data_IF_122925294716
#
_entry.id   IF_122925294716
#
_cell.length_a   1.000
_cell.length_b   1.000
_cell.length_c   1.000
_cell.angle_alpha   90.00
_cell.angle_beta   90.00
_cell.angle_gamma   90.00
#
_symmetry.space_group_name_H-M   'P 1'
#
loop_
_entity.id
_entity.type
_entity.pdbx_description
1 polymer ?
#
# COMPACT_ATOMS: atom_id res chain seq x y z
N UNK A 1 -21.75 -13.47 5.03
CA UNK A 1 -22.06 -14.66 4.93
C UNK A 1 -23.86 -14.66 3.98
N UNK A 2 -24.46 -13.56 3.90
CA UNK A 2 -25.61 -13.50 2.63
C UNK A 2 -25.52 -13.20 1.14
N UNK A 3 -23.71 -13.07 0.60
CA UNK A 3 -23.56 -12.71 -0.62
C UNK A 3 -22.39 -14.06 -1.16
N UNK A 4 -22.95 -14.46 -2.27
CA UNK A 4 -21.37 -15.12 -3.05
C UNK A 4 -20.48 -14.22 -3.24
N UNK A 5 -19.30 -14.66 -3.35
CA UNK A 5 -18.15 -13.17 -3.20
C UNK A 5 -17.02 -14.14 -4.08
N UNK A 6 -16.49 -13.74 -5.40
CA UNK A 6 -15.19 -14.14 -5.96
C UNK A 6 -14.25 -13.32 -5.84
N UNK A 7 -13.23 -13.82 -5.58
CA UNK A 7 -11.73 -13.12 -5.34
C UNK A 7 -10.94 -13.75 -6.75
N UNK A 8 -10.99 -13.12 -7.70
CA UNK A 8 -9.89 -12.62 -8.84
C UNK A 8 -8.66 -12.12 -8.59
N UNK A 9 -7.32 -13.02 -8.91
CA UNK A 9 -6.38 -12.50 -8.74
C UNK A 9 -5.47 -13.30 -9.36
N UNK A 10 -3.84 -12.48 -10.39
CA UNK A 10 -3.00 -13.22 -10.67
C UNK A 10 -1.96 -13.81 -9.86
N UNK A 11 -1.39 -14.89 -10.16
CA UNK A 11 -0.25 -15.51 -9.15
C UNK A 11 0.54 -14.86 -7.90
N UNK A 12 1.14 -14.19 -9.14
CA UNK A 12 1.85 -13.44 -8.63
C UNK A 12 1.28 -11.58 -9.06
N UNK A 13 2.22 -11.09 -8.00
CA UNK A 13 1.19 -9.63 -8.04
C UNK A 13 2.70 -8.87 -7.92
N UNK A 14 2.83 -7.97 -8.86
CA UNK A 14 4.52 -6.74 -8.49
C UNK A 14 4.61 -6.49 -7.28
N UNK A 15 3.50 -6.29 -6.30
CA UNK A 15 4.29 -5.84 -5.29
C UNK A 15 4.46 -6.80 -4.10
N UNK A 16 4.70 -7.76 -4.63
CA UNK A 16 4.77 -9.05 -3.25
C UNK A 16 5.75 -9.31 -2.51
N UNK A 17 7.13 -8.00 -2.89
CA UNK A 17 8.45 -7.81 -2.30
C UNK A 17 8.59 -6.48 -1.01
N UNK A 18 7.20 -5.61 -0.97
CA UNK A 18 7.38 -4.67 -0.38
C UNK A 18 7.26 -4.98 1.10
N UNK A 19 8.09 -4.28 1.42
CA UNK A 19 7.53 -3.52 3.08
C UNK A 19 7.29 -3.36 3.26
N UNK A 20 6.32 -3.18 4.84
CA UNK A 20 4.87 -2.82 4.54
C UNK A 20 5.08 -2.32 6.39
N UNK A 21 5.07 -0.83 6.83
CA UNK A 21 5.22 -0.68 8.01
C UNK A 21 3.28 -0.28 8.78
N UNK A 22 3.08 -1.14 9.72
CA UNK A 22 1.59 -0.78 10.20
C UNK A 22 0.98 -0.85 11.51
N UNK A 23 0.90 0.95 11.35
CA UNK A 23 0.64 1.60 12.93
C UNK A 23 -0.74 0.26 13.57
N UNK A 24 -0.19 0.67 14.76
CA UNK A 24 -1.27 -0.09 16.23
C UNK A 24 -2.51 0.83 15.80
N UNK A 25 -3.10 1.39 15.13
CA UNK A 25 -4.20 1.74 15.08
C UNK A 25 -4.93 0.98 14.23
N UNK A 26 -4.69 0.42 13.42
CA UNK A 26 -5.07 -0.70 11.92
C UNK A 26 -5.35 -2.23 12.61
N UNK A 27 -4.96 -1.79 13.96
CA UNK A 27 -5.20 -4.02 14.37
C UNK A 27 -6.61 -3.78 15.42
N UNK A 28 -7.61 -2.18 15.40
CA UNK A 28 -8.88 -2.53 15.64
C UNK A 28 -9.81 -2.47 14.03
N UNK A 29 -9.17 -2.29 13.19
CA UNK A 29 -9.88 -2.66 11.81
C UNK A 29 -9.55 -4.14 11.63
N UNK A 30 -8.35 -4.67 11.72
CA UNK A 30 -8.45 -6.40 11.60
C UNK A 30 -9.26 -7.26 12.96
N UNK A 31 -9.27 -6.41 13.73
CA UNK A 31 -10.58 -7.29 14.85
C UNK A 31 -12.01 -7.10 13.79
N UNK A 32 -12.53 -5.63 13.76
CA UNK A 32 -13.65 -5.54 12.62
C UNK A 32 -13.93 -6.40 11.46
N UNK A 33 -12.75 -7.01 10.67
CA UNK A 33 -13.02 -8.05 9.74
C UNK A 33 -12.49 -9.18 9.87
N UNK A 34 -12.03 -9.68 11.72
CA UNK A 34 -11.90 -10.76 12.20
C UNK A 34 -10.45 -11.68 11.63
N UNK A 35 -9.86 -10.86 11.65
CA UNK A 35 -8.40 -11.46 11.03
C UNK A 35 -7.34 -11.11 11.92
N UNK A 36 -8.06 -10.23 13.21
CA UNK A 36 -6.70 -9.64 13.88
C UNK A 36 -5.59 -10.94 14.25
N UNK A 37 -7.14 -12.02 14.82
CA UNK A 37 -5.89 -13.05 15.63
C UNK A 37 -5.00 -13.91 14.68
N UNK A 38 -5.49 -14.45 13.25
CA UNK A 38 -4.23 -14.64 11.97
C UNK A 38 -3.42 -13.96 11.98
N UNK A 39 -3.42 -12.05 12.08
CA UNK A 39 -2.45 -11.51 12.10
C UNK A 39 -1.54 -11.67 13.16
N UNK A 40 -2.16 -11.79 14.31
CA UNK A 40 -1.24 -11.60 15.46
C UNK A 40 -0.62 -13.16 15.64
N UNK A 41 -0.74 -14.36 14.95
CA UNK A 41 -0.24 -15.47 15.26
C UNK A 41 0.61 -15.21 13.90
N UNK A 42 0.81 -14.47 12.85
CA UNK A 42 1.51 -14.46 11.72
C UNK A 42 3.01 -14.72 11.86
N UNK A 43 3.55 -14.72 12.58
CA UNK A 43 4.86 -14.30 13.18
C UNK A 43 5.08 -12.64 12.44
N UNK A 44 4.77 -11.83 12.21
CA UNK A 44 5.50 -10.79 11.45
C UNK A 44 6.14 -10.00 12.55
N UNK A 45 7.00 -9.24 12.86
CA UNK A 45 7.94 -8.43 13.34
C UNK A 45 7.20 -7.14 13.56
N UNK A 46 7.50 -6.69 14.97
CA UNK A 46 6.47 -6.37 15.67
C UNK A 46 7.43 -5.00 15.67
N UNK A 47 6.28 -3.67 15.17
CA UNK A 47 6.45 -2.16 15.21
C UNK A 47 6.24 -1.69 16.57
N UNK A 48 7.24 -1.42 16.99
CA UNK A 48 7.27 -0.40 18.43
C UNK A 48 7.30 1.10 18.32
N UNK A 49 7.48 1.72 17.26
CA UNK A 49 7.44 3.14 16.68
C UNK A 49 8.15 3.16 15.50
N UNK A 50 8.19 4.82 15.33
CA UNK A 50 9.04 5.39 14.34
C UNK A 50 10.13 6.75 14.58
N UNK A 51 10.84 6.79 14.59
CA UNK A 51 12.31 7.26 14.19
C UNK A 51 12.74 8.12 13.23
N UNK A 52 11.85 9.45 13.15
CA UNK A 52 12.33 10.24 12.01
C UNK A 52 13.02 11.62 12.39
N UNK A 53 14.01 11.58 11.31
CA UNK A 53 14.62 12.51 11.19
C UNK A 53 14.75 13.53 9.91
N UNK A 54 13.36 14.81 9.87
CA UNK A 54 13.25 15.22 8.61
C UNK A 54 13.22 16.48 8.69
N UNK A 55 13.56 16.94 7.93
CA UNK A 55 14.47 18.49 7.15
C UNK A 55 15.40 19.10 8.75
N UNK A 56 15.71 18.21 9.25
CA UNK A 56 16.81 18.49 10.04
C UNK A 56 17.69 17.18 10.82
N UNK A 57 18.79 17.41 11.66
CA UNK A 57 19.79 16.32 12.32
C UNK A 57 18.94 16.03 14.01
N UNK A 58 17.59 16.60 14.01
CA UNK A 58 16.79 16.09 15.36
C UNK A 58 16.06 15.04 14.93
N UNK A 59 16.38 13.89 15.85
CA UNK A 59 15.77 12.32 15.87
C UNK A 59 14.19 12.75 16.75
N UNK A 60 13.15 12.29 15.97
CA UNK A 60 11.96 12.50 16.54
C UNK A 60 11.67 11.14 16.47
N UNK A 61 11.56 10.61 18.13
CA UNK A 61 10.49 9.55 18.17
C UNK A 61 9.06 9.46 18.42
N UNK A 62 8.12 8.59 17.48
CA UNK A 62 7.04 7.99 17.92
C UNK A 62 7.36 6.46 18.27
N UNK A 63 6.53 6.27 20.20
CA UNK A 63 6.93 5.54 20.97
C UNK A 63 4.97 4.78 20.60
N UNK A 64 4.89 3.04 20.07
CA UNK A 64 3.22 2.99 20.37
C UNK A 64 3.40 2.11 21.82
N UNK A 65 3.45 3.08 22.73
CA UNK A 65 3.10 2.44 24.16
C UNK A 65 1.25 2.44 24.43
N UNK A 66 0.84 1.39 24.77
CA UNK A 66 -0.44 1.64 25.89
C UNK A 66 -1.13 0.66 24.42
N UNK A 67 -1.83 0.83 23.33
CA UNK A 67 -1.84 0.45 22.98
C UNK A 67 -1.46 -0.55 21.91
N UNK A 68 -0.18 -1.61 22.28
CA UNK A 68 0.40 -2.42 21.87
C UNK A 68 1.22 -2.02 20.29
N UNK A 69 2.01 -2.90 19.87
CA UNK A 69 2.83 -2.67 18.83
C UNK A 69 1.84 -2.82 17.96
N UNK A 70 2.58 -2.75 16.48
CA UNK A 70 2.10 -2.58 15.49
C UNK A 70 2.68 -3.67 14.35
N UNK A 71 3.22 -3.66 13.17
CA UNK A 71 3.19 -4.93 12.53
C UNK A 71 4.25 -4.28 11.41
N UNK A 72 5.76 -4.81 11.54
CA UNK A 72 5.89 -4.84 9.94
C UNK A 72 6.11 -6.44 9.32
N UNK A 73 5.89 -6.02 8.19
CA UNK A 73 5.21 -6.91 7.42
C UNK A 73 5.91 -7.50 5.95
N UNK A 74 6.24 -8.06 5.15
CA UNK A 74 6.22 -8.55 3.78
C UNK A 74 5.00 -8.61 3.29
N UNK A 75 4.38 -8.08 2.28
CA UNK A 75 3.12 -8.26 1.73
C UNK A 75 2.95 -9.11 1.33
N UNK A 76 3.58 -9.75 1.10
CA UNK A 76 3.16 -11.51 0.13
C UNK A 76 2.87 -12.53 1.47
N UNK A 77 3.21 -12.40 2.60
CA UNK A 77 3.04 -13.05 3.96
C UNK A 77 1.53 -12.43 4.47
N UNK A 78 1.38 -10.98 4.30
CA UNK A 78 0.26 -10.46 4.75
C UNK A 78 -1.07 -11.40 3.81
N UNK A 79 -0.64 -11.28 2.40
CA UNK A 79 -1.78 -11.54 1.64
C UNK A 79 -2.27 -12.84 1.91
N UNK A 80 -1.05 -13.68 2.11
CA UNK A 80 -1.08 -14.90 2.23
C UNK A 80 -2.33 -14.93 3.79
N UNK A 81 -2.24 -14.50 4.47
CA UNK A 81 -3.18 -14.30 5.76
C UNK A 81 -4.72 -13.77 5.60
N UNK A 82 -4.62 -12.91 4.58
CA UNK A 82 -5.90 -12.61 3.94
C UNK A 82 -6.93 -12.85 3.45
N UNK A 83 -5.81 -14.52 2.44
CA UNK A 83 -6.50 -14.73 1.32
C UNK A 83 -7.02 -16.10 2.14
N UNK A 84 -6.11 -16.69 3.17
CA UNK A 84 -6.64 -17.80 4.15
C UNK A 84 -7.88 -17.39 4.77
N UNK A 85 -8.37 -16.40 5.64
CA UNK A 85 -9.00 -15.78 5.66
C UNK A 85 -10.29 -15.75 5.03
N UNK A 86 -10.23 -15.10 3.71
CA UNK A 86 -11.17 -14.89 2.99
C UNK A 86 -11.68 -16.52 2.41
N UNK A 87 -11.08 -17.49 1.98
CA UNK A 87 -11.40 -18.79 1.57
C UNK A 87 -11.93 -19.34 3.26
N UNK A 88 -11.99 -19.07 4.34
CA UNK A 88 -12.25 -19.90 5.28
C UNK A 88 -13.74 -19.23 5.81
N UNK A 89 -14.05 -18.23 4.83
CA UNK A 89 -15.33 -17.70 5.04
C UNK A 89 -16.23 -17.77 4.04
N UNK A 90 -16.03 -18.92 3.16
CA UNK A 90 -16.25 -19.35 1.62
C UNK A 90 -16.87 -18.39 0.61
N UNK A 91 -15.55 -17.51 0.50
CA UNK A 91 -15.00 -17.00 -0.87
C UNK A 91 -14.47 -17.85 -1.96
N UNK A 92 -14.89 -17.76 -3.05
CA UNK A 92 -14.51 -18.25 -4.56
C UNK A 92 -13.02 -17.62 -4.44
N UNK A 93 -11.98 -18.30 -4.23
CA UNK A 93 -10.78 -17.43 -4.44
C UNK A 93 -10.06 -18.18 -5.58
N UNK A 94 -9.69 -17.24 -6.94
CA UNK A 94 -9.30 -17.50 -8.33
C UNK A 94 -8.18 -17.03 -8.21
N UNK A 95 -6.90 -17.95 -7.89
CA UNK A 95 -5.69 -17.36 -8.31
C UNK A 95 -5.10 -18.21 -9.36
N UNK A 96 -4.24 -17.45 -10.15
CA UNK A 96 -3.70 -17.38 -11.50
C UNK A 96 -5.15 -16.78 -12.60
N UNK A 97 -5.70 -16.43 -12.50
CA UNK A 97 -6.84 -15.44 -12.94
C UNK A 97 -6.90 -14.06 -13.07
N UNK A 98 -6.69 -13.30 -14.35
CA UNK A 98 -6.67 -12.16 -14.28
C UNK A 98 -8.17 -11.33 -15.25
N UNK A 99 -8.04 -10.27 -14.78
CA UNK A 99 -9.87 -10.07 -15.31
C UNK A 99 -8.90 -9.06 -16.41
N UNK A 100 -9.64 -9.16 -17.69
CA UNK A 100 -9.28 -8.24 -19.04
C UNK A 100 -10.00 -7.31 -19.12
N UNK A 101 -11.27 -7.73 -19.25
CA UNK A 101 -12.61 -7.27 -19.79
C UNK A 101 -13.51 -6.95 -18.77
N UNK A 102 -14.09 -5.91 -18.56
CA UNK A 102 -15.51 -5.90 -17.79
C UNK A 102 -16.60 -5.30 -18.33
N UNK A 103 -17.81 -5.42 -18.95
CA UNK A 103 -18.71 -4.97 -19.75
C UNK A 103 -19.80 -5.11 -19.04
N UNK A 104 -20.61 -3.94 -18.47
CA UNK A 104 -22.28 -3.68 -18.30
C UNK A 104 -23.32 -4.89 -18.87
N UNK A 105 -23.73 -5.26 -18.52
CA UNK A 105 -25.13 -5.87 -18.72
C UNK A 105 -26.51 -5.49 -17.72
N UNK A 106 -27.46 -5.69 -18.45
CA UNK A 106 -28.95 -6.11 -17.50
C UNK A 106 -28.75 -5.99 -16.31
N UNK A 107 -28.25 -7.18 -16.10
CA UNK A 107 -28.39 -7.84 -14.61
C UNK A 107 -27.31 -7.10 -13.34
N UNK A 108 -25.65 -6.69 -14.18
CA UNK A 108 -24.55 -6.32 -13.40
C UNK A 108 -23.54 -6.18 -14.29
N UNK A 109 -22.50 -7.10 -14.63
CA UNK A 109 -21.28 -6.75 -15.47
C UNK A 109 -20.88 -8.22 -15.37
N UNK A 110 -20.99 -8.68 -16.93
CA UNK A 110 -19.84 -9.55 -17.09
C UNK A 110 -17.95 -9.47 -17.18
N UNK A 111 -17.48 -10.20 -16.30
CA UNK A 111 -16.18 -9.46 -16.53
C UNK A 111 -15.58 -10.85 -17.27
N UNK A 112 -14.86 -10.48 -18.43
CA UNK A 112 -13.41 -11.54 -19.01
C UNK A 112 -12.69 -11.74 -18.22
N UNK A 113 -12.24 -13.04 -18.13
CA UNK A 113 -11.05 -13.17 -17.01
C UNK A 113 -9.75 -14.01 -18.13
N UNK A 114 -8.93 -14.13 -17.91
CA UNK A 114 -8.04 -14.78 -18.61
C UNK A 114 -7.26 -15.84 -17.47
N UNK A 115 -6.98 -17.05 -17.39
CA UNK A 115 -6.26 -18.12 -16.96
C UNK A 115 -4.89 -18.22 -16.80
N UNK A 116 -3.88 -18.61 -16.42
CA UNK A 116 -2.21 -18.31 -16.82
C UNK A 116 -1.81 -19.28 -17.69
N UNK A 117 -2.99 -20.28 -18.09
CA UNK A 117 -2.53 -21.29 -19.13
C UNK A 117 -3.36 -20.82 -20.59
N UNK A 118 -3.51 -19.41 -20.78
CA UNK A 118 -3.86 -19.19 -21.60
C UNK A 118 -5.72 -18.92 -22.06
N UNK A 119 -6.54 -20.13 -20.62
CA UNK A 119 -7.47 -20.00 -21.28
C UNK A 119 -8.60 -18.90 -20.57
N UNK A 120 -9.99 -18.65 -21.27
CA UNK A 120 -10.86 -17.86 -20.75
C UNK A 120 -12.17 -18.16 -19.98
N UNK A 121 -11.79 -17.55 -18.67
CA UNK A 121 -13.30 -17.57 -18.00
C UNK A 121 -13.78 -16.42 -17.77
N UNK A 122 -15.35 -16.81 -17.61
CA UNK A 122 -16.11 -15.58 -17.52
C UNK A 122 -16.76 -15.71 -16.60
N UNK A 123 -17.50 -14.55 -15.26
CA UNK A 123 -17.77 -14.05 -14.66
C UNK A 123 -19.07 -13.13 -14.66
N UNK A 124 -19.98 -13.62 -13.97
CA UNK A 124 -21.14 -12.76 -14.44
C UNK A 124 -21.87 -12.40 -12.25
N UNK A 125 -22.00 -10.84 -12.23
CA UNK A 125 -22.06 -10.30 -10.97
C UNK A 125 -23.12 -9.29 -11.38
N UNK A 126 -23.84 -8.77 -9.90
CA UNK A 126 -23.84 -8.24 -9.56
C UNK A 126 -23.40 -6.69 -9.79
N UNK A 127 -22.55 -6.83 -8.97
CA UNK A 127 -21.19 -5.90 -8.59
C UNK A 127 -19.80 -5.86 -8.65
N UNK A 128 -19.09 -5.19 -8.89
CA UNK A 128 -17.39 -5.64 -9.20
C UNK A 128 -17.16 -4.57 -7.85
N UNK A 129 -15.57 -4.85 -7.43
CA UNK A 129 -14.79 -4.12 -6.74
C UNK A 129 -13.81 -4.56 -7.29
N UNK A 130 -13.25 -2.97 -7.69
CA UNK A 130 -11.75 -3.25 -8.35
C UNK A 130 -10.89 -2.78 -6.98
N UNK A 131 -10.44 -3.61 -6.92
CA UNK A 131 -9.09 -3.69 -5.61
C UNK A 131 -8.00 -4.41 -6.35
N UNK A 132 -7.66 -3.82 -7.65
CA UNK A 132 -6.60 -4.36 -8.71
C UNK A 132 -4.94 -3.48 -8.23
N UNK A 133 -5.39 -2.01 -7.02
CA UNK A 133 -4.36 -1.49 -6.90
C UNK A 133 -3.98 -0.13 -7.96
N UNK A 134 -2.82 0.38 -8.01
CA UNK A 134 -1.99 0.99 -8.87
C UNK A 134 -2.50 0.63 -10.51
N UNK A 135 -2.88 -0.52 -10.33
CA UNK A 135 -3.11 -0.61 -12.15
C UNK A 135 -4.83 -0.27 -12.30
N UNK A 136 -5.54 -0.65 -11.77
CA UNK A 136 -7.34 0.22 -11.92
C UNK A 136 -7.52 -0.22 -12.92
N UNK A 137 -8.12 -1.34 -12.56
CA UNK A 137 -8.85 -1.84 -14.05
C UNK A 137 -10.20 -1.35 -14.67
N UNK A 138 -10.74 -0.33 -13.28
CA UNK A 138 -12.11 0.29 -14.15
C UNK A 138 -11.94 1.75 -13.86
N UNK A 139 -10.21 2.24 -13.47
CA UNK A 139 -10.14 3.75 -12.89
C UNK A 139 -9.52 4.34 -14.59
N UNK A 140 -9.40 3.88 -15.26
CA UNK A 140 -8.97 4.51 -16.47
C UNK A 140 -9.37 5.76 -16.84
N UNK A 141 -10.87 5.90 -17.14
CA UNK A 141 -11.66 6.95 -17.53
C UNK A 141 -11.96 7.98 -16.40
N UNK A 142 -11.67 7.68 -14.59
CA UNK A 142 -11.72 8.43 -13.90
C UNK A 142 -10.43 9.07 -13.44
N UNK A 143 -9.10 8.49 -13.41
CA UNK A 143 -8.27 8.39 -12.68
C UNK A 143 -7.78 9.87 -13.20
N UNK A 144 -7.01 10.42 -12.17
CA UNK A 144 -6.25 11.56 -12.16
C UNK A 144 -4.62 11.71 -11.50
N UNK A 145 -3.55 11.63 -12.32
CA UNK A 145 -2.47 11.73 -11.65
C UNK A 145 -2.41 13.22 -11.17
N UNK A 146 -1.60 12.84 -10.02
CA UNK A 146 -1.07 14.12 -9.60
C UNK A 146 0.28 14.94 -10.33
N UNK A 147 0.29 15.42 -11.06
CA UNK A 147 1.21 15.92 -11.90
C UNK A 147 2.51 17.01 -11.42
N UNK A 148 2.43 16.77 -9.78
CA UNK A 148 3.04 17.74 -9.41
C UNK A 148 4.19 16.60 -8.95
N UNK A 149 3.63 15.35 -8.66
CA UNK A 149 4.59 14.21 -8.21
C UNK A 149 4.97 13.70 -9.45
N UNK A 150 5.97 13.14 -9.51
CA UNK A 150 6.94 12.09 -10.07
C UNK A 150 7.74 10.94 -9.37
N UNK A 151 7.40 10.64 -8.30
CA UNK A 151 8.04 9.83 -7.16
C UNK A 151 8.01 8.29 -7.63
N UNK A 152 9.03 7.87 -7.76
CA UNK A 152 9.33 6.39 -7.58
C UNK A 152 9.86 6.12 -6.16
N UNK A 153 10.03 4.62 -5.84
CA UNK A 153 10.05 4.14 -5.25
C UNK A 153 11.55 2.88 -5.16
N UNK A 154 12.23 3.29 -4.93
CA UNK A 154 14.14 2.22 -5.08
C UNK A 154 14.19 1.55 -4.15
N UNK A 155 14.23 -0.08 -3.85
CA UNK A 155 13.85 -0.89 -2.91
C UNK A 155 15.03 -2.18 -3.33
N UNK A 156 15.66 -2.11 -1.70
CA UNK A 156 16.34 -3.38 -1.70
C UNK A 156 16.07 -3.77 0.13
N UNK A 157 16.47 -5.24 0.45
CA UNK A 157 16.63 -5.92 1.85
C UNK A 157 18.01 -5.94 1.85
N UNK A 158 18.11 -5.73 3.00
CA UNK A 158 19.69 -6.26 3.18
C UNK A 158 19.28 -6.61 4.61
N UNK A 159 20.25 -8.01 4.90
CA UNK A 159 21.13 -8.46 5.96
C UNK A 159 22.19 -8.09 6.81
N UNK A 160 22.11 -8.38 8.18
CA UNK A 160 23.00 -7.61 8.65
C UNK A 160 23.20 -9.03 10.18
N UNK A 161 23.90 -9.76 10.06
CA UNK A 161 24.43 -11.03 10.56
C UNK A 161 24.05 -10.83 12.36
N UNK A 162 25.01 -9.27 12.83
CA UNK A 162 25.00 -9.29 13.80
C UNK A 162 23.70 -8.23 14.78
N UNK A 163 22.67 -7.62 13.41
CA UNK A 163 21.67 -7.98 14.13
C UNK A 163 21.96 -6.04 13.89
N UNK A 164 21.40 -5.72 13.89
CA UNK A 164 20.62 -4.11 14.17
C UNK A 164 20.41 -3.30 15.28
N UNK A 165 20.95 -2.13 15.59
CA UNK A 165 21.17 -1.08 17.20
C UNK A 165 19.65 -1.55 17.57
N UNK A 166 19.70 -1.69 18.97
CA UNK A 166 18.81 -1.87 19.75
C UNK A 166 17.57 -1.24 19.90
N UNK A 167 18.33 0.13 20.13
CA UNK A 167 16.95 1.18 20.07
C UNK A 167 16.56 1.82 19.05
N UNK A 168 16.60 0.78 17.78
CA UNK A 168 16.15 1.28 16.67
C UNK A 168 15.55 -0.09 15.74
N UNK A 169 16.01 -1.23 16.50
CA UNK A 169 15.77 -2.44 15.98
C UNK A 169 14.16 -2.65 15.22
N UNK A 170 13.25 -2.30 16.58
CA UNK A 170 12.16 -2.59 16.09
C UNK A 170 10.96 -1.39 15.49
N UNK A 171 12.26 0.03 15.26
CA UNK A 171 11.40 1.16 14.22
C UNK A 171 11.69 1.44 13.46
N UNK A 172 10.50 1.73 12.42
CA UNK A 172 10.34 2.34 11.35
C UNK A 172 11.52 3.58 11.05
N UNK A 173 12.37 3.59 10.18
CA UNK A 173 12.80 4.87 10.10
C UNK A 173 13.02 5.60 8.65
N UNK A 174 12.81 6.82 9.20
CA UNK A 174 12.58 7.62 8.09
C UNK A 174 13.68 9.09 7.80
N UNK A 175 14.23 9.28 6.76
CA UNK A 175 14.87 10.10 6.55
C UNK A 175 14.89 10.71 5.68
N UNK A 176 14.58 12.53 6.03
CA UNK A 176 14.94 13.13 4.78
C UNK A 176 15.97 13.98 4.34
N UNK A 177 16.40 14.06 2.76
CA UNK A 177 17.43 14.76 2.23
C UNK A 177 16.90 15.62 1.41
N UNK A 178 17.96 16.16 0.53
CA UNK A 178 17.50 17.39 -0.32
C UNK A 178 17.08 16.73 -1.63
N UNK A 179 16.88 15.55 -2.23
CA UNK A 179 16.96 15.49 -3.51
C UNK A 179 15.69 14.14 -3.28
N UNK A 180 15.13 14.02 -1.91
CA UNK A 180 14.08 12.93 -1.43
C UNK A 180 14.09 12.58 -0.30
N UNK A 181 13.53 11.47 -0.15
CA UNK A 181 13.72 10.88 1.63
C UNK A 181 13.67 9.35 1.56
N UNK A 182 14.37 8.57 2.56
CA UNK A 182 14.44 7.40 2.94
C UNK A 182 13.38 6.50 3.95
N UNK A 183 13.64 5.32 3.73
CA UNK A 183 13.08 4.54 5.30
C UNK A 183 13.61 3.57 5.22
N UNK A 184 13.76 2.78 6.27
CA UNK A 184 13.68 1.68 6.82
C UNK A 184 13.13 0.52 7.18
N UNK A 185 12.51 -0.19 6.88
CA UNK A 185 11.46 -1.06 7.82
C UNK A 185 12.21 -2.79 7.82
N UNK A 186 12.02 -3.24 9.53
CA UNK A 186 12.35 -4.37 9.75
C UNK A 186 11.83 -5.23 9.29
N UNK A 187 12.16 -6.23 9.10
CA UNK A 187 11.35 -7.41 8.68
C UNK A 187 11.74 -8.65 9.88
N UNK A 188 13.03 -8.83 10.10
CA UNK A 188 13.50 -9.71 11.18
C UNK A 188 14.58 -9.04 11.95
N UNK A 189 15.35 -9.54 13.34
CA UNK A 189 16.33 -9.22 13.88
C UNK A 189 17.39 -8.79 13.36
N UNK A 190 17.74 -9.39 12.04
CA UNK A 190 18.63 -9.09 11.16
C UNK A 190 18.49 -8.60 9.84
N UNK A 191 16.81 -8.65 9.32
CA UNK A 191 16.51 -8.61 7.49
C UNK A 191 15.65 -6.61 8.17
N UNK A 192 16.44 -5.97 7.40
CA UNK A 192 15.22 -4.70 6.74
C UNK A 192 15.34 -4.60 5.28
N UNK A 193 14.28 -3.87 4.92
CA UNK A 193 14.27 -3.38 3.34
C UNK A 193 14.65 -1.83 3.43
N UNK A 194 15.17 -1.02 2.58
CA UNK A 194 15.42 0.15 2.57
C UNK A 194 14.93 0.40 1.22
N UNK A 195 14.00 1.83 1.25
CA UNK A 195 13.76 2.07 0.30
C UNK A 195 13.92 3.93 0.47
N UNK A 196 14.50 4.22 -1.12
CA UNK A 196 14.74 5.46 -1.15
C UNK A 196 13.54 6.18 -1.95
N UNK A 197 12.89 7.25 -1.98
CA UNK A 197 11.74 8.22 -2.89
C UNK A 197 11.99 9.31 -2.98
N UNK A 198 12.48 9.24 -4.40
CA UNK A 198 12.75 9.97 -5.29
C UNK A 198 12.41 11.08 -6.37
N UNK A 199 12.51 12.22 -7.05
CA UNK A 199 11.57 12.43 -8.44
C UNK A 199 12.46 11.63 -8.94
N UNK A 200 11.60 11.21 -10.20
CA UNK A 200 12.02 10.36 -11.81
C UNK A 200 12.67 11.29 -12.49
N UNK A 201 12.22 12.93 -12.64
CA UNK A 201 12.48 13.50 -13.09
C UNK A 201 14.27 14.35 -12.70
N UNK A 202 14.67 14.46 -11.81
CA UNK A 202 15.85 14.65 -11.14
C UNK A 202 16.69 13.34 -10.54
N UNK A 203 16.67 12.35 -10.55
CA UNK A 203 17.67 11.49 -10.50
C UNK A 203 17.69 10.19 -12.00
N UNK A 204 19.47 9.99 -11.96
CA UNK A 204 19.69 9.20 -13.40
C UNK A 204 19.29 7.97 -12.94
N UNK A 205 18.49 7.51 -14.02
CA UNK A 205 18.09 6.19 -13.62
C UNK A 205 18.36 5.22 -15.15
N UNK A 206 18.55 5.79 -16.20
CA UNK A 206 18.85 5.35 -17.86
C UNK A 206 20.54 4.59 -17.11
N UNK A 207 20.53 3.96 -17.86
CA UNK A 207 21.62 2.84 -18.07
C UNK A 207 22.21 2.02 -16.16
N UNK A 208 21.54 2.34 -15.37
CA UNK A 208 21.95 2.69 -14.20
C UNK A 208 21.47 1.13 -13.48
N UNK A 209 22.66 0.39 -12.87
CA UNK A 209 21.95 -0.77 -12.12
C UNK A 209 21.32 -0.28 -10.83
N UNK A 210 20.22 -0.37 -10.21
CA UNK A 210 18.96 -0.71 -9.48
C UNK A 210 19.42 -0.32 -8.54
N UNK A 211 20.94 -1.35 -7.95
CA UNK A 211 21.41 -1.58 -6.90
C UNK A 211 22.19 -0.42 -6.35
N UNK A 212 22.68 -0.01 -7.43
CA UNK A 212 23.84 1.29 -7.21
C UNK A 212 22.98 2.67 -7.33
N UNK A 213 21.71 2.83 -7.58
CA UNK A 213 21.29 3.93 -7.81
C UNK A 213 20.36 3.98 -5.98
N UNK A 214 20.03 2.47 -5.56
CA UNK A 214 19.50 3.21 -4.39
C UNK A 214 21.13 3.52 -3.20
N UNK A 215 22.01 2.86 -3.48
CA UNK A 215 23.45 3.18 -2.91
C UNK A 215 23.58 4.39 -2.70
N UNK A 216 23.39 5.19 -4.39
CA UNK A 216 24.18 6.52 -4.14
C UNK A 216 22.81 7.63 -3.41
N UNK A 217 21.82 7.51 -3.80
CA UNK A 217 20.49 7.94 -2.65
C UNK A 217 20.81 7.81 -1.07
N UNK A 218 20.87 6.51 -0.92
CA UNK A 218 21.58 6.39 1.03
C UNK A 218 22.27 7.03 1.12
N UNK A 219 23.90 7.27 0.20
CA UNK A 219 24.66 7.77 0.53
C UNK A 219 24.34 9.24 1.04
N UNK A 220 23.18 9.85 0.49
CA UNK A 220 22.90 11.30 0.81
C UNK A 220 22.68 11.80 1.91
N UNK A 221 22.07 10.95 2.80
CA UNK A 221 21.26 10.28 4.26
C UNK A 221 22.56 10.38 5.23
N UNK A 222 22.33 11.06 6.30
CA UNK A 222 22.97 10.97 7.81
C UNK A 222 23.00 9.71 8.23
N UNK A 223 22.17 9.46 8.69
CA UNK A 223 21.61 8.71 9.99
C UNK A 223 21.13 6.98 9.20
N UNK A 224 20.74 7.00 8.05
CA UNK A 224 20.67 5.70 7.48
C UNK A 224 21.80 4.88 6.70
N UNK A 225 22.58 6.39 5.97
CA UNK A 225 24.06 5.49 5.76
C UNK A 225 24.98 5.04 6.49
N UNK A 226 25.05 4.85 7.79
CA UNK A 226 25.84 4.62 8.97
C UNK A 226 25.31 2.93 8.90
N UNK A 227 24.16 2.91 8.61
CA UNK A 227 23.49 1.32 8.55
C UNK A 227 24.24 0.47 7.81
N UNK A 228 24.70 1.00 6.86
CA UNK A 228 24.91 -0.20 5.62
C UNK A 228 26.19 -1.17 5.85
N UNK A 229 27.47 -0.27 7.11
CA UNK A 229 28.07 -1.15 7.10
C UNK A 229 27.95 -2.59 7.76
N UNK A 230 28.78 -3.76 7.19
CA UNK A 230 28.42 -4.57 7.15
C UNK A 230 27.62 -5.30 7.41
N UNK A 231 26.58 -4.98 6.43
CA UNK A 231 25.77 -5.63 5.42
C UNK A 231 25.67 -6.16 4.21
N UNK A 232 24.92 -7.50 4.44
CA UNK A 232 24.55 -8.12 2.87
C UNK A 232 23.19 -7.75 2.12
N UNK A 233 23.59 -7.78 1.10
CA UNK A 233 22.24 -7.83 -0.26
C UNK A 233 21.45 -9.03 0.47
N UNK A 234 20.28 -8.90 0.32
CA UNK A 234 19.32 -10.15 0.74
C UNK A 234 18.28 -10.00 -0.74
N UNK A 235 18.61 -10.30 -1.57
CA UNK A 235 17.68 -10.44 -3.28
C UNK A 235 18.35 -9.61 -3.84
N UNK A 236 17.20 -9.04 -5.21
CA UNK A 236 17.16 -8.08 -6.23
C UNK A 236 16.74 -6.88 -5.51
N UNK A 237 17.20 -5.84 -6.11
CA UNK A 237 16.72 -4.36 -6.12
C UNK A 237 15.86 -4.19 -7.37
N UNK A 238 14.50 -3.79 -6.43
CA UNK A 238 13.34 -3.05 -7.70
C UNK A 238 13.02 -1.80 -7.66
N UNK A 239 12.47 -1.44 -8.59
CA UNK A 239 11.36 0.64 -8.47
C UNK A 239 10.35 0.19 -8.40
N UNK A 240 9.35 0.68 -7.90
CA UNK A 240 7.94 0.86 -7.52
C UNK A 240 7.40 2.41 -8.40
N UNK A 241 6.60 2.45 -8.69
CA UNK A 241 5.91 3.84 -9.31
C UNK A 241 5.14 4.46 -7.63
N UNK A 242 5.81 5.55 -7.63
CA UNK A 242 5.29 6.06 -5.76
C UNK A 242 4.18 7.40 -6.03
N UNK A 243 4.43 7.73 -7.11
CA UNK A 243 3.24 8.83 -7.63
C UNK A 243 2.16 9.07 -7.62
N UNK A 244 1.23 10.17 -6.52
CA UNK A 244 0.44 9.85 -6.34
C UNK A 244 -0.93 10.46 -7.88
N UNK A 245 -1.89 9.59 -7.13
CA UNK A 245 -3.37 10.22 -7.93
C UNK A 245 -4.40 9.94 -7.22
N UNK A 246 -5.63 10.10 -7.62
CA UNK A 246 -6.83 10.28 -7.39
C UNK A 246 -8.32 9.72 -8.51
N UNK A 247 -9.28 9.54 -8.20
CA UNK A 247 -10.01 9.39 -9.18
C UNK A 247 -11.51 10.37 -8.65
N UNK A 248 -11.97 11.08 -9.81
CA UNK A 248 -12.68 12.16 -10.18
C UNK A 248 -14.41 11.42 -9.32
N UNK A 249 -14.65 9.77 -9.33
CA UNK A 249 -15.25 9.41 -9.07
C UNK A 249 -14.60 8.05 -8.46
N UNK A 250 -15.11 7.20 -7.16
CA UNK A 250 -14.99 5.94 -6.73
C UNK A 250 -16.08 5.07 -6.35
N UNK A 251 -17.28 5.49 -6.95
CA UNK A 251 -18.36 4.79 -7.33
C UNK A 251 -19.24 4.76 -8.59
N UNK A 252 -19.56 4.13 -9.17
CA UNK A 252 -20.85 4.01 -9.84
C UNK A 252 -21.79 2.82 -10.14
N UNK A 253 -22.91 2.60 -10.31
CA UNK A 253 -24.13 1.77 -10.24
C UNK A 253 -23.25 0.38 -10.66
N UNK A 254 -23.83 -0.70 -9.60
CA UNK A 254 -22.59 -1.95 -9.48
C UNK A 254 -21.12 -1.83 -9.31
N UNK A 255 -20.12 -0.72 -9.36
CA UNK A 255 -19.34 -1.01 -9.33
C UNK A 255 -18.80 -0.02 -8.23
N UNK A 256 -17.13 -0.05 -7.66
CA UNK A 256 -16.27 0.45 -6.66
C UNK A 256 -15.13 0.81 -6.86
N UNK A 257 -14.20 1.42 -6.77
CA UNK A 257 -12.83 1.58 -7.01
C UNK A 257 -12.39 1.34 -5.35
N UNK A 258 -12.12 0.75 -4.69
CA UNK A 258 -11.03 0.13 -3.43
C UNK A 258 -9.48 0.51 -3.82
N UNK A 259 -9.51 0.87 -2.10
CA UNK A 259 -7.97 1.05 -1.77
C UNK A 259 -7.17 1.85 -3.32
N UNK A 260 -5.67 1.51 -3.33
CA UNK A 260 -5.48 2.17 -4.28
C UNK A 260 -5.88 1.97 -5.78
N UNK A 261 -6.92 1.17 -6.19
CA UNK A 261 -7.62 1.41 -7.65
C UNK A 261 -8.02 2.49 -7.68
N UNK A 262 -8.48 3.42 -6.47
CA UNK A 262 -9.66 4.56 -6.68
C UNK A 262 -8.19 5.71 -6.46
N UNK A 263 -7.57 5.50 -5.78
CA UNK A 263 -6.27 6.29 -5.29
C UNK A 263 -5.05 6.14 -4.76
N UNK A 264 -4.20 6.65 -4.73
CA UNK A 264 -2.76 6.33 -4.49
C UNK A 264 -1.91 7.80 -3.25
N UNK A 265 -2.16 7.23 -2.23
CA UNK A 265 -1.56 8.13 -0.63
C UNK A 265 -0.03 7.86 -0.78
N UNK A 266 0.22 9.50 -0.26
CA UNK A 266 2.11 9.31 -0.19
C UNK A 266 2.55 8.37 0.80
N UNK A 267 3.16 7.19 0.29
CA UNK A 267 4.26 6.29 1.66
C UNK A 267 4.44 6.81 2.73
N UNK A 268 4.83 7.97 2.48
CA UNK A 268 5.17 9.32 4.01
C UNK A 268 4.01 9.10 5.21
N UNK A 269 2.97 8.42 4.66
CA UNK A 269 1.63 8.46 5.66
C UNK A 269 1.59 7.26 5.93
N UNK A 270 2.12 6.18 5.67
CA UNK A 270 2.24 4.82 6.62
C UNK A 270 0.82 4.28 6.26
N UNK A 271 -0.14 4.96 5.63
CA UNK A 271 -1.38 4.81 5.59
C UNK A 271 -2.12 3.91 4.30
N UNK A 272 -1.22 3.13 3.29
CA UNK A 272 -1.99 2.67 2.07
C UNK A 272 -2.72 1.53 2.78
N UNK A 273 -1.72 0.46 3.11
CA UNK A 273 -2.48 -0.69 4.04
C UNK A 273 -3.82 -0.51 4.80
N UNK A 274 -3.55 0.59 5.59
CA UNK A 274 -5.04 0.85 6.62
C UNK A 274 -6.17 1.27 5.44
N UNK A 275 -5.73 2.07 4.90
CA UNK A 275 -6.24 2.83 3.60
C UNK A 275 -7.27 1.32 3.15
N UNK A 276 -6.42 0.81 2.29
CA UNK A 276 -7.31 -0.69 1.33
C UNK A 276 -8.33 -1.43 2.08
N UNK A 277 -7.62 -1.57 3.57
CA UNK A 277 -8.52 -2.28 4.27
C UNK A 277 -9.92 -1.69 4.50
N UNK A 278 -9.85 0.07 5.07
CA UNK A 278 -10.85 0.99 5.26
C UNK A 278 -11.76 0.76 4.39
N UNK A 279 -11.01 1.10 3.32
CA UNK A 279 -12.22 1.12 1.90
C UNK A 279 -12.72 0.03 1.47
N UNK A 280 -11.90 -1.12 1.85
CA UNK A 280 -12.45 -2.40 1.01
C UNK A 280 -13.78 -3.03 2.21
N UNK A 281 -13.44 -2.49 3.53
CA UNK A 281 -14.89 -2.61 4.62
C UNK A 281 -16.21 -2.24 4.32
N UNK A 282 -15.64 -0.52 4.04
CA UNK A 282 -17.12 0.42 3.42
C UNK A 282 -17.37 -0.30 1.86
N UNK A 283 -16.84 -0.65 1.40
CA UNK A 283 -17.04 -1.08 -0.12
C UNK A 283 -17.19 -2.55 0.03
N UNK A 284 -17.93 -3.34 1.11
CA UNK A 284 -18.72 -4.23 1.86
C UNK A 284 -19.66 -4.12 2.24
N UNK A 285 -19.80 -2.76 3.04
CA UNK A 285 -21.14 -2.28 3.83
C UNK A 285 -21.98 -1.69 2.36
N UNK A 286 -21.62 -0.61 1.85
CA UNK A 286 -22.17 -0.05 0.54
C UNK A 286 -22.98 -1.22 -0.36
N UNK A 287 -22.24 -2.24 -0.98
CA UNK A 287 -22.68 -3.18 -1.58
C UNK A 287 -24.00 -4.13 -1.00
N UNK A 288 -23.68 -4.39 0.11
CA UNK A 288 -24.45 -5.16 1.31
C UNK A 288 -26.01 -4.13 1.12
N UNK A 289 -26.00 -2.89 1.26
CA UNK A 289 -26.66 -1.55 1.85
C UNK A 289 -27.78 -1.23 0.20
N UNK A 290 -26.81 -1.72 -0.78
CA UNK A 290 -27.43 -1.65 -1.82
C UNK A 290 -27.94 -2.67 -2.56
N UNK A 291 -27.65 -3.95 -2.27
CA UNK A 291 -28.31 -5.52 -2.45
C UNK A 291 -29.39 -5.66 -1.80
N UNK A 292 -30.04 -5.15 -0.34
CA UNK A 292 -31.23 -5.70 0.87
C UNK A 292 -32.20 -4.19 0.63
N UNK A 293 -32.01 -2.56 -0.06
CA UNK A 293 -31.99 -1.86 0.37
C UNK A 293 -31.94 -1.14 -1.08
N UNK A 294 -32.79 -1.18 -2.18
CA UNK A 294 -32.46 -0.71 -3.30
C UNK A 294 -32.83 0.94 -3.44
N UNK A 295 -33.60 1.09 -2.46
CA UNK A 295 -33.67 2.73 -2.90
C UNK A 295 -32.69 3.85 -1.98
N UNK A 296 -31.84 3.00 -1.20
CA UNK A 296 -30.44 3.60 -0.36
C UNK A 296 -29.35 3.40 -1.24
N UNK A 297 -29.54 3.16 -2.57
CA UNK A 297 -27.80 2.87 -3.28
C UNK A 297 -27.38 4.50 -3.52
N UNK A 298 -27.93 4.81 -4.02
CA UNK A 298 -27.40 6.37 -4.84
C UNK A 298 -26.91 6.84 -3.22
N UNK A 299 -27.54 6.82 -2.33
CA UNK A 299 -27.37 7.40 -1.20
C UNK A 299 -26.11 6.66 -0.03
N UNK A 300 -25.78 5.42 -0.36
CA UNK A 300 -24.63 4.36 0.15
C UNK A 300 -23.10 4.40 -0.96
N UNK A 301 -23.69 4.96 -2.24
CA UNK A 301 -22.36 5.48 -3.59
C UNK A 301 -21.94 6.62 -3.38
N UNK A 302 -23.26 8.11 -2.98
CA UNK A 302 -22.20 8.91 -2.90
C UNK A 302 -21.68 9.31 -1.24
N UNK A 303 -21.90 8.51 -0.02
CA UNK A 303 -21.22 8.51 0.81
C UNK A 303 -19.83 7.57 0.87
N UNK A 304 -19.73 6.64 0.04
CA UNK A 304 -18.19 5.75 -0.44
C UNK A 304 -17.41 7.03 -1.28
N UNK A 305 -18.37 7.67 -2.25
CA UNK A 305 -17.59 8.45 -3.25
C UNK A 305 -17.00 9.95 -1.76
N UNK A 306 -17.62 10.19 -1.44
CA UNK A 306 -17.10 11.74 -0.40
C UNK A 306 -16.49 10.96 0.42
N UNK A 307 -16.10 9.70 1.00
CA UNK A 307 -15.74 9.46 1.92
C UNK A 307 -13.96 8.98 1.84
N UNK A 308 -14.17 8.38 0.46
CA UNK A 308 -12.77 8.37 -0.38
C UNK A 308 -12.03 9.28 -0.83
N UNK A 309 -12.95 10.65 -1.39
CA UNK A 309 -12.00 11.66 -1.77
C UNK A 309 -11.68 12.53 -0.32
N UNK A 310 -12.50 12.48 0.70
CA UNK A 310 -12.35 13.11 1.54
C UNK A 310 -10.90 12.65 2.36
N UNK A 311 -10.81 11.10 2.12
CA UNK A 311 -9.48 10.70 3.03
C UNK A 311 -8.27 10.79 2.11
N UNK A 312 -8.27 11.26 1.01
CA UNK A 312 -7.21 11.34 -0.09
C UNK A 312 -6.62 13.19 0.11
N UNK A 313 -7.60 13.59 -0.10
CA UNK A 313 -7.36 15.25 0.45
C UNK A 313 -6.91 15.40 1.67
N UNK A 314 -7.62 14.70 2.61
CA UNK A 314 -6.77 15.18 4.18
C UNK A 314 -5.45 14.33 4.46
N UNK A 315 -5.14 13.82 3.50
CA UNK A 315 -3.71 12.76 3.64
C UNK A 315 -2.88 13.40 2.93
N UNK A 316 -3.28 13.82 1.44
CA UNK A 316 -2.54 15.35 0.77
C UNK A 316 -2.02 16.24 0.64
N UNK A 317 -3.29 16.40 1.77
CA UNK A 317 -2.66 17.98 2.72
C UNK A 317 -1.48 17.74 3.75
N UNK A 318 -1.69 17.02 4.54
CA UNK A 318 -0.55 16.90 5.59
C UNK A 318 0.67 16.15 4.75
N UNK A 319 0.89 15.34 3.85
CA UNK A 319 2.17 15.07 3.18
C UNK A 319 2.61 16.46 2.21
N UNK A 320 2.49 17.11 1.79
CA UNK A 320 2.36 18.77 1.54
C UNK A 320 2.84 19.81 2.59
N UNK A 321 2.35 19.43 3.97
CA UNK A 321 3.22 20.43 4.68
C UNK A 321 4.71 19.60 5.47
N UNK A 322 4.80 18.24 5.40
CA UNK A 322 6.19 18.01 5.58
C UNK A 322 6.86 17.94 4.13
N UNK A 323 6.40 18.14 2.94
CA UNK A 323 7.43 18.45 1.92
C UNK A 323 7.49 20.21 2.09
N UNK A 324 6.92 20.73 2.29
CA UNK A 324 7.16 22.25 2.47
C UNK A 324 8.17 22.51 3.69
N UNK A 325 7.71 21.61 4.53
CA UNK A 325 9.08 21.85 5.78
C UNK A 325 10.11 21.44 5.58
N UNK A 326 10.78 20.19 4.05
CA UNK A 326 11.78 20.28 3.98
C UNK A 326 12.26 20.83 2.71
N UNK A 327 11.25 20.95 2.05
CA UNK A 327 11.97 22.56 1.04
C UNK A 327 12.64 23.38 1.72
N UNK A 328 11.72 23.80 2.78
CA UNK A 328 12.59 25.32 3.59
C UNK A 328 13.94 25.37 3.99
N UNK A 329 14.22 23.73 3.80
CA UNK A 329 15.67 23.41 4.62
C UNK A 329 16.58 23.33 3.04
N UNK A 330 16.01 22.73 2.23
CA UNK A 330 17.05 21.64 0.88
C UNK A 330 16.64 22.76 -0.08
N UNK A 331 15.95 23.42 -0.26
CA UNK A 331 15.41 24.51 -1.44
C UNK A 331 14.53 24.40 -2.46
N UNK A 332 14.04 22.81 -2.48
CA UNK A 332 13.26 22.01 -3.42
C UNK A 332 12.50 20.67 -2.87
N UNK A 333 11.23 20.91 -3.20
CA UNK A 333 10.59 20.19 -2.39
C UNK A 333 10.41 18.60 -3.33
#
# INVERSE_FOLDING_TARGET
RSHRVALVRPTNTPAGALAESIPPSTRRLFSELGVLNAVDTAGFFRNNGNSVWWANNERRDENFGGDGAGYHVDRTGLERVFITATEAVGCSVLIGVSARKAIKSETGWKITCETEDGGMVEIEAPWILDATGRHGFLARDVRKPDRSTTTIAINQRFEKPAGWDEATANHTLVESYQDGWACSIPLSPTLRCFTAMVDQHHTELEGREVSGILRDELAKTTHLASMFDHTNTAGGSWVCPASLYHSRKYSRPGALLVGDAGSCLDPLSSYGVKKALASGWLAGIVVHTALIDKPMTDVALDFFDNRERSVYQSYRHRSAEFFEEAASVYGHP
#
